data_IF_096990121739
#
_entry.id   IF_096990121739
#
_cell.length_a   1.000
_cell.length_b   1.000
_cell.length_c   1.000
_cell.angle_alpha   90.00
_cell.angle_beta   90.00
_cell.angle_gamma   90.00
#
_symmetry.space_group_name_H-M   'P 1'
#
loop_
_entity.id
_entity.type
_entity.pdbx_description
1 polymer ?
#
# COMPACT_ATOMS: atom_id res chain seq x y z
N UNK A 1 -29.90 29.35 29.43
CA UNK A 1 -30.96 30.53 28.95
C UNK A 1 -30.72 31.33 28.00
N UNK A 2 -29.73 31.33 27.33
CA UNK A 2 -29.57 32.00 26.20
C UNK A 2 -30.15 30.83 24.91
N UNK A 3 -30.35 29.85 24.63
CA UNK A 3 -31.03 29.20 23.60
C UNK A 3 -32.38 29.23 23.16
N UNK A 4 -33.52 29.50 24.68
CA UNK A 4 -35.22 29.98 24.58
C UNK A 4 -35.04 31.14 24.36
N UNK A 5 -34.43 31.69 24.26
CA UNK A 5 -34.66 33.61 23.40
C UNK A 5 -34.26 33.77 22.06
N UNK A 6 -33.82 33.19 21.59
CA UNK A 6 -34.03 32.58 20.01
C UNK A 6 -34.82 32.69 19.42
N UNK A 7 -35.58 31.47 19.56
CA UNK A 7 -36.46 30.50 19.04
C UNK A 7 -37.73 31.28 18.84
N UNK A 8 -38.47 31.92 20.22
CA UNK A 8 -39.07 33.04 20.22
C UNK A 8 -39.43 33.97 19.65
N UNK A 9 -38.10 35.21 19.03
CA UNK A 9 -37.88 36.19 18.44
C UNK A 9 -38.83 35.64 16.57
N UNK A 10 -38.30 34.20 16.39
CA UNK A 10 -38.70 33.98 14.83
C UNK A 10 -40.36 34.38 14.54
N UNK A 11 -40.98 34.11 15.39
CA UNK A 11 -42.68 34.42 14.78
C UNK A 11 -43.12 35.82 15.17
N UNK A 12 -42.50 36.62 15.40
CA UNK A 12 -42.96 37.68 15.94
C UNK A 12 -42.89 38.96 14.19
N UNK A 13 -41.95 38.42 13.17
CA UNK A 13 -41.69 39.17 12.09
C UNK A 13 -42.72 38.31 11.10
N UNK A 14 -43.63 37.83 11.31
CA UNK A 14 -44.17 36.94 10.20
C UNK A 14 -45.67 37.57 9.88
N UNK A 15 -46.23 38.33 11.20
CA UNK A 15 -47.82 38.58 11.21
C UNK A 15 -48.14 40.31 10.66
N UNK A 16 -47.22 40.84 10.31
CA UNK A 16 -46.75 42.60 9.38
C UNK A 16 -47.44 42.81 8.28
N UNK A 17 -47.09 41.74 7.22
CA UNK A 17 -47.09 42.07 5.85
C UNK A 17 -48.10 41.83 5.17
N UNK A 18 -49.64 41.62 6.11
CA UNK A 18 -50.59 41.24 5.25
C UNK A 18 -51.56 42.26 4.85
N UNK A 19 -51.27 43.72 6.18
CA UNK A 19 -52.69 44.89 6.27
C UNK A 19 -52.16 45.74 6.23
N UNK A 20 -51.75 46.39 5.05
CA UNK A 20 -51.53 48.02 4.62
C UNK A 20 -51.97 48.36 3.10
N UNK A 21 -53.30 48.46 2.91
CA UNK A 21 -53.93 48.92 1.59
C UNK A 21 -54.31 50.82 2.20
N UNK A 22 -53.66 51.65 1.31
CA UNK A 22 -54.27 53.10 1.16
C UNK A 22 -55.03 53.98 2.23
N UNK A 23 -54.71 55.12 3.31
CA UNK A 23 -54.91 55.92 3.19
C UNK A 23 -53.96 57.11 4.28
N UNK A 24 -54.01 58.08 3.84
CA UNK A 24 -53.58 59.69 4.24
C UNK A 24 -52.89 59.30 5.89
N UNK A 25 -51.90 60.50 5.70
CA UNK A 25 -51.29 61.28 6.61
C UNK A 25 -52.28 61.99 7.73
N UNK A 26 -51.46 62.52 8.98
CA UNK A 26 -50.50 62.46 9.21
C UNK A 26 -50.22 62.47 11.26
N UNK A 27 -48.83 62.85 11.82
CA UNK A 27 -48.84 62.96 12.93
C UNK A 27 -47.82 61.43 13.82
N UNK A 28 -46.92 62.20 13.96
CA UNK A 28 -46.21 61.89 15.36
C UNK A 28 -46.46 60.64 16.34
N UNK A 29 -45.21 59.85 15.91
CA UNK A 29 -44.86 59.05 17.02
C UNK A 29 -42.95 57.80 16.23
N UNK A 30 -42.35 58.58 16.69
CA UNK A 30 -41.03 58.12 16.77
C UNK A 30 -40.79 56.66 17.60
N UNK A 31 -41.58 55.46 16.89
CA UNK A 31 -41.08 54.04 17.86
C UNK A 31 -39.63 54.10 16.87
N UNK A 32 -38.53 53.58 18.14
CA UNK A 32 -37.22 53.44 18.11
C UNK A 32 -37.05 52.14 17.45
N UNK A 33 -37.06 51.62 16.00
CA UNK A 33 -36.54 50.51 16.32
C UNK A 33 -35.36 49.89 16.05
N UNK A 34 -35.23 49.36 17.21
CA UNK A 34 -33.24 48.70 17.76
C UNK A 34 -32.82 48.09 16.40
N UNK A 35 -32.07 48.31 15.73
CA UNK A 35 -31.57 47.15 14.93
C UNK A 35 -31.32 45.94 15.21
N UNK A 36 -31.32 45.27 13.98
CA UNK A 36 -30.89 44.19 14.25
C UNK A 36 -29.63 43.25 14.02
N UNK A 37 -28.76 44.29 14.59
CA UNK A 37 -27.26 44.07 14.44
C UNK A 37 -26.99 42.71 15.70
N UNK A 38 -27.74 41.99 16.38
CA UNK A 38 -27.61 40.90 16.62
C UNK A 38 -27.82 39.58 16.21
N UNK A 39 -28.46 39.44 15.48
CA UNK A 39 -28.51 38.46 14.02
C UNK A 39 -27.12 37.67 13.46
N UNK A 40 -26.77 39.06 13.05
CA UNK A 40 -25.68 38.87 12.50
C UNK A 40 -24.31 38.20 12.99
N UNK A 41 -24.55 38.18 14.48
CA UNK A 41 -23.17 38.04 15.43
C UNK A 41 -23.77 36.63 15.76
N UNK A 42 -24.87 35.98 15.74
CA UNK A 42 -25.08 34.51 16.21
C UNK A 42 -24.88 34.29 15.08
N UNK A 43 -24.91 34.67 13.66
CA UNK A 43 -24.56 33.96 12.38
C UNK A 43 -22.99 33.57 12.27
N UNK A 44 -22.56 35.21 13.02
CA UNK A 44 -20.80 34.61 12.41
C UNK A 44 -20.28 33.49 13.50
N UNK A 45 -21.21 33.80 14.70
CA UNK A 45 -20.08 32.57 15.61
C UNK A 45 -20.54 30.87 15.44
N UNK A 46 -21.88 30.91 14.29
CA UNK A 46 -22.20 29.52 14.00
C UNK A 46 -20.86 28.60 12.91
N UNK A 47 -21.20 29.88 12.14
CA UNK A 47 -20.21 29.06 11.12
C UNK A 47 -18.91 28.99 11.10
N UNK A 48 -18.17 30.16 12.14
CA UNK A 48 -16.50 30.03 12.92
C UNK A 48 -16.27 28.41 13.55
N UNK A 49 -17.75 27.94 14.24
CA UNK A 49 -17.14 26.59 15.03
C UNK A 49 -17.32 25.31 13.67
N UNK A 50 -18.05 25.64 12.91
CA UNK A 50 -18.28 24.47 11.58
C UNK A 50 -17.34 24.37 10.97
N UNK A 51 -16.44 25.09 10.51
CA UNK A 51 -14.97 25.32 9.50
C UNK A 51 -13.71 25.09 10.36
N UNK A 52 -14.16 25.15 12.02
CA UNK A 52 -13.12 24.64 12.98
C UNK A 52 -13.18 22.95 13.31
N UNK A 53 -14.25 22.35 13.17
CA UNK A 53 -14.56 20.92 12.79
C UNK A 53 -13.96 20.45 11.56
N UNK A 54 -14.30 21.50 10.63
CA UNK A 54 -14.30 20.53 9.53
C UNK A 54 -12.71 20.44 8.95
N UNK A 55 -11.65 21.75 9.50
CA UNK A 55 -10.55 21.22 9.63
C UNK A 55 -9.53 20.44 10.07
N UNK A 56 -10.09 19.77 11.20
CA UNK A 56 -9.92 18.99 12.34
C UNK A 56 -9.90 17.34 11.47
N UNK A 57 -11.31 17.06 10.92
CA UNK A 57 -11.02 15.94 10.38
C UNK A 57 -10.39 15.81 9.02
N UNK A 58 -10.32 16.55 8.07
CA UNK A 58 -9.56 16.77 6.97
C UNK A 58 -7.82 16.33 7.06
N UNK A 59 -7.16 16.28 8.34
CA UNK A 59 -5.64 15.96 8.48
C UNK A 59 -5.87 14.72 8.97
N UNK A 60 -6.81 13.75 9.07
CA UNK A 60 -6.67 12.11 9.02
C UNK A 60 -6.83 11.17 8.26
N UNK A 61 -5.42 10.91 7.08
CA UNK A 61 -5.83 9.92 6.28
C UNK A 61 -4.97 9.89 5.21
N UNK A 62 -3.68 10.47 4.77
CA UNK A 62 -2.36 10.47 4.06
C UNK A 62 -1.51 9.43 4.37
N UNK A 63 -2.05 7.76 4.22
CA UNK A 63 -1.04 6.72 4.15
C UNK A 63 -0.49 6.51 2.87
N UNK A 64 0.44 7.30 2.83
CA UNK A 64 1.56 6.92 1.43
C UNK A 64 1.96 5.59 1.87
N UNK A 65 1.11 4.60 1.08
CA UNK A 65 1.37 2.93 1.44
C UNK A 65 2.70 3.54 0.78
N UNK A 66 3.99 2.98 0.97
CA UNK A 66 5.42 2.96 0.23
C UNK A 66 4.95 1.87 -1.01
N UNK A 67 5.15 1.88 -1.75
CA UNK A 67 5.48 0.91 -3.48
C UNK A 67 6.28 0.06 -2.98
N UNK A 68 5.75 -1.11 -3.39
CA UNK A 68 6.98 -2.31 -3.74
C UNK A 68 7.70 -2.03 -4.79
N UNK A 69 8.95 -2.24 -4.33
CA UNK A 69 9.69 -2.46 -5.87
C UNK A 69 10.07 -3.71 -6.05
N UNK A 70 9.73 -4.63 -5.44
CA UNK A 70 9.35 -6.02 -5.65
C UNK A 70 8.27 -6.22 -6.74
N UNK A 71 8.13 -6.96 -8.15
CA UNK A 71 6.92 -6.89 -9.15
C UNK A 71 7.08 -8.22 -9.74
N UNK A 72 6.29 -9.19 -9.51
CA UNK A 72 6.72 -10.10 -9.85
C UNK A 72 6.37 -10.40 -11.70
N UNK A 73 6.22 -11.55 -12.48
CA UNK A 73 5.95 -11.97 -13.79
C UNK A 73 5.07 -12.99 -14.08
N UNK A 74 4.53 -13.13 -15.08
CA UNK A 74 3.71 -14.55 -15.36
C UNK A 74 4.16 -15.50 -16.16
N UNK A 75 5.67 -15.65 -15.91
CA UNK A 75 6.39 -16.78 -16.65
C UNK A 75 6.49 -17.81 -16.10
N UNK A 76 6.10 -18.36 -15.24
CA UNK A 76 6.12 -19.51 -14.45
C UNK A 76 4.98 -20.60 -15.27
N UNK A 77 3.95 -19.78 -16.15
CA UNK A 77 3.14 -20.56 -16.30
C UNK A 77 1.60 -20.49 -15.69
N UNK A 78 0.32 -20.43 -16.21
CA UNK A 78 -0.60 -19.87 -16.03
C UNK A 78 -1.23 -20.53 -14.32
N UNK A 79 -1.61 -19.60 -13.75
CA UNK A 79 -2.02 -19.82 -12.17
C UNK A 79 -0.54 -20.01 -11.28
N UNK A 80 0.47 -20.04 -11.62
CA UNK A 80 1.55 -20.08 -10.61
C UNK A 80 2.58 -18.89 -10.55
N UNK A 81 2.02 -17.59 -10.21
CA UNK A 81 2.54 -16.47 -10.01
C UNK A 81 3.32 -16.40 -8.73
N UNK A 82 3.65 -15.89 -8.99
CA UNK A 82 4.84 -14.90 -7.57
C UNK A 82 3.29 -13.60 -7.32
N UNK A 83 3.35 -13.81 -6.12
CA UNK A 83 2.19 -12.85 -5.10
C UNK A 83 3.23 -12.06 -4.31
N UNK A 84 3.00 -10.82 -4.18
CA UNK A 84 3.76 -10.10 -2.91
C UNK A 84 3.02 -9.12 -2.99
N UNK A 85 2.41 -9.01 -1.16
CA UNK A 85 1.97 -8.49 -0.40
C UNK A 85 2.47 -7.65 0.70
N UNK A 86 2.16 -5.98 0.34
CA UNK A 86 3.72 -5.50 1.33
C UNK A 86 1.82 -5.19 2.74
N UNK A 87 2.67 -5.73 3.97
CA UNK A 87 2.44 -5.49 5.42
C UNK A 87 2.97 -4.34 6.22
N UNK A 88 2.73 -3.17 5.54
CA UNK A 88 3.97 -2.07 6.63
C UNK A 88 4.88 -2.39 5.71
N UNK A 89 5.98 -2.30 6.17
CA UNK A 89 7.19 -2.41 5.70
C UNK A 89 7.61 -3.90 5.16
N UNK A 90 6.82 -4.73 5.59
CA UNK A 90 7.25 -6.14 5.33
C UNK A 90 6.54 -6.15 3.96
N UNK A 91 6.95 -7.22 2.82
CA UNK A 91 6.75 -7.58 1.63
C UNK A 91 6.98 -9.64 1.95
N UNK A 92 5.49 -9.88 2.10
CA UNK A 92 5.48 -11.34 2.13
C UNK A 92 5.29 -11.90 0.63
N UNK A 93 6.34 -12.49 0.41
CA UNK A 93 6.42 -13.14 -1.05
C UNK A 93 5.12 -14.35 -0.95
N UNK A 94 4.79 -14.86 -1.80
CA UNK A 94 3.64 -15.92 -1.40
C UNK A 94 3.69 -16.10 -3.17
N UNK A 95 2.64 -17.77 -3.24
CA UNK A 95 2.16 -18.55 -4.48
C UNK A 95 3.69 -19.00 -4.99
N UNK A 96 4.05 -18.83 -6.08
CA UNK A 96 4.52 -19.92 -7.23
C UNK A 96 4.95 -20.70 -7.50
N UNK A 97 5.21 -21.48 -8.35
CA UNK A 97 5.27 -22.83 -8.51
C UNK A 97 5.67 -23.79 -8.11
N UNK A 98 5.15 -24.68 -7.21
CA UNK A 98 5.99 -26.08 -6.46
C UNK A 98 6.07 -27.26 -7.41
N UNK A 99 7.48 -27.60 -7.39
CA UNK A 99 8.09 -28.80 -7.70
C UNK A 99 8.66 -30.02 -7.10
N UNK A 100 7.87 -30.54 -5.93
CA UNK A 100 8.02 -31.32 -5.05
C UNK A 100 8.96 -30.38 -3.97
N UNK A 101 10.05 -30.13 -3.82
CA UNK A 101 10.54 -29.83 -2.53
C UNK A 101 11.16 -28.30 -2.79
N UNK A 102 10.68 -27.86 -4.40
CA UNK A 102 11.30 -26.51 -4.91
C UNK A 102 10.20 -26.08 -5.19
N UNK A 103 10.12 -24.67 -4.61
CA UNK A 103 9.44 -23.18 -4.87
C UNK A 103 10.10 -22.17 -5.71
N UNK A 104 9.35 -22.39 -6.45
CA UNK A 104 9.71 -21.12 -8.22
C UNK A 104 9.47 -19.77 -8.07
N UNK A 105 9.98 -18.68 -7.93
CA UNK A 105 9.78 -17.52 -8.14
C UNK A 105 10.13 -16.56 -8.93
N UNK A 106 9.27 -15.80 -9.67
CA UNK A 106 9.74 -14.84 -10.64
C UNK A 106 9.44 -13.83 -10.91
N UNK A 107 10.12 -12.53 -11.48
CA UNK A 107 10.04 -11.58 -10.95
C UNK A 107 10.23 -10.68 -12.08
N UNK A 108 9.78 -9.61 -12.44
CA UNK A 108 10.34 -8.16 -13.54
C UNK A 108 11.32 -7.37 -12.71
N UNK A 109 11.12 -7.04 -11.49
CA UNK A 109 11.47 -6.21 -10.48
C UNK A 109 11.68 -7.01 -9.20
N UNK A 110 13.18 -6.70 -8.52
CA UNK A 110 13.89 -7.34 -6.93
C UNK A 110 14.40 -6.88 -6.71
N UNK A 111 14.37 -5.39 -5.96
CA UNK A 111 14.66 -4.53 -4.93
C UNK A 111 14.10 -4.69 -3.87
N UNK A 112 14.79 -4.18 -2.32
CA UNK A 112 14.70 -4.47 -1.06
C UNK A 112 15.09 -3.10 -0.84
N UNK A 113 13.93 -1.85 -0.44
CA UNK A 113 14.85 -0.80 0.28
C UNK A 113 15.32 -0.63 1.18
N UNK A 114 15.80 0.65 1.95
CA UNK A 114 16.63 0.62 3.13
C UNK A 114 15.32 0.42 4.29
N UNK A 115 15.57 0.02 5.01
CA UNK A 115 14.33 -0.54 6.04
C UNK A 115 12.92 -1.13 6.30
N UNK A 116 12.80 -1.66 4.78
CA UNK A 116 12.14 -2.60 4.21
C UNK A 116 12.46 -4.10 4.32
N UNK A 117 11.75 -5.16 4.37
CA UNK A 117 11.78 -6.66 4.70
C UNK A 117 11.22 -7.62 3.23
N UNK A 118 11.83 -8.05 2.81
CA UNK A 118 10.99 -9.05 1.83
C UNK A 118 11.27 -10.43 2.49
N UNK A 119 10.08 -11.24 2.83
CA UNK A 119 10.68 -12.59 2.91
C UNK A 119 9.17 -13.60 2.23
N UNK A 120 10.12 -14.33 1.55
CA UNK A 120 9.63 -15.65 1.16
C UNK A 120 8.81 -16.97 2.20
N UNK A 121 7.28 -16.45 1.86
CA UNK A 121 6.65 -17.21 2.71
C UNK A 121 6.78 -18.56 2.12
N UNK A 122 6.65 -19.41 3.33
CA UNK A 122 7.19 -21.08 2.86
C UNK A 122 5.53 -21.92 3.39
N UNK A 123 4.46 -22.09 2.53
CA UNK A 123 3.42 -22.85 2.65
C UNK A 123 3.64 -23.90 3.29
N UNK A 124 4.45 -24.86 3.02
CA UNK A 124 4.63 -26.55 3.30
C UNK A 124 5.98 -26.97 3.90
N UNK A 125 6.08 -27.78 5.22
CA UNK A 125 7.35 -28.02 5.70
C UNK A 125 8.05 -28.84 4.83
N UNK A 126 7.61 -29.55 3.59
CA UNK A 126 8.32 -30.06 2.56
C UNK A 126 9.25 -29.47 1.91
N UNK A 127 9.33 -28.12 1.33
CA UNK A 127 9.98 -27.38 0.49
C UNK A 127 11.25 -27.08 1.33
N UNK A 128 12.60 -27.30 0.49
CA UNK A 128 14.27 -27.46 0.63
C UNK A 128 14.87 -26.47 0.02
N UNK A 129 14.40 -25.78 -1.24
CA UNK A 129 15.06 -24.69 -1.83
C UNK A 129 13.62 -23.98 -2.44
N UNK A 130 14.18 -22.67 -2.14
CA UNK A 130 13.38 -21.83 -3.14
C UNK A 130 14.93 -21.32 -4.03
N UNK A 131 14.01 -20.94 -5.21
CA UNK A 131 14.57 -20.15 -6.53
C UNK A 131 13.97 -19.00 -6.63
N UNK A 132 14.60 -17.87 -6.79
CA UNK A 132 13.66 -16.68 -6.93
C UNK A 132 14.60 -16.35 -8.83
N UNK A 133 13.92 -15.88 -9.48
CA UNK A 133 14.89 -15.49 -10.84
C UNK A 133 14.03 -13.75 -10.85
N UNK A 134 15.10 -13.15 -11.62
CA UNK A 134 14.39 -11.81 -12.03
C UNK A 134 14.78 -11.74 -13.90
N UNK A 135 13.91 -11.42 -14.13
CA UNK A 135 13.61 -11.12 -15.92
C UNK A 135 13.71 -9.89 -16.23
N UNK A 136 13.69 -9.11 -15.29
CA UNK A 136 14.02 -7.64 -16.22
C UNK A 136 15.11 -7.48 -16.65
N UNK A 137 15.25 -5.96 -16.76
CA UNK A 137 16.13 -5.79 -17.53
C UNK A 137 17.39 -4.79 -15.90
N UNK A 138 16.46 -4.85 -14.66
CA UNK A 138 17.51 -3.89 -13.94
C UNK A 138 17.82 -4.88 -12.70
N UNK A 139 19.45 -4.43 -12.11
CA UNK A 139 20.43 -4.88 -11.78
C UNK A 139 19.19 -5.17 -10.11
N UNK A 140 19.52 -5.92 -9.39
CA UNK A 140 18.98 -6.18 -7.71
C UNK A 140 19.50 -5.47 -7.27
N UNK A 141 19.09 -4.69 -5.81
CA UNK A 141 19.41 -3.65 -5.26
C UNK A 141 18.65 -4.21 -3.78
N UNK A 142 19.52 -5.08 -3.22
CA UNK A 142 18.83 -5.57 -1.56
C UNK A 142 19.66 -4.76 -0.47
N UNK A 143 18.60 -3.20 -0.35
CA UNK A 143 19.26 -2.13 0.58
C UNK A 143 19.12 -2.85 1.94
N UNK A 144 17.56 -3.44 2.08
CA UNK A 144 17.18 -3.55 3.30
C UNK A 144 17.54 -5.43 3.89
N UNK A 145 15.94 -5.86 4.47
CA UNK A 145 16.01 -7.09 4.94
C UNK A 145 15.82 -8.51 3.86
N UNK A 146 16.22 -9.82 3.54
CA UNK A 146 15.96 -10.28 2.88
C UNK A 146 16.22 -12.01 3.40
N UNK A 147 14.87 -12.53 3.23
CA UNK A 147 14.97 -13.36 4.47
C UNK A 147 13.66 -14.60 3.87
N UNK A 148 13.04 -15.69 4.32
CA UNK A 148 12.66 -16.70 4.26
C UNK A 148 11.63 -17.05 5.94
N UNK A 149 10.41 -17.42 5.47
CA UNK A 149 9.73 -17.64 7.29
C UNK A 149 8.53 -18.27 6.56
N UNK A 150 8.48 -19.70 7.39
CA UNK A 150 7.10 -20.36 7.27
C UNK A 150 7.66 -21.83 7.97
N UNK A 151 7.10 -22.98 7.39
CA UNK A 151 7.09 -24.25 8.04
C UNK A 151 8.25 -24.64 8.16
N UNK A 152 9.59 -24.59 7.39
CA UNK A 152 10.98 -24.84 6.74
C UNK A 152 11.88 -23.58 7.06
N UNK A 153 12.86 -24.30 6.43
CA UNK A 153 14.30 -23.73 6.38
C UNK A 153 15.00 -23.79 5.02
N UNK A 154 14.26 -23.80 3.84
CA UNK A 154 15.11 -24.02 2.66
C UNK A 154 15.97 -22.86 2.52
N UNK A 155 17.15 -24.06 1.59
CA UNK A 155 18.21 -22.34 1.04
C UNK A 155 17.48 -21.82 -0.48
N UNK A 156 17.85 -20.50 0.00
CA UNK A 156 17.40 -19.63 -1.53
C UNK A 156 18.16 -19.45 -2.23
N UNK A 157 18.09 -19.01 -3.62
CA UNK A 157 18.79 -19.34 -4.52
C UNK A 157 18.02 -17.90 -5.58
N UNK A 158 18.75 -17.22 -5.71
CA UNK A 158 18.44 -15.53 -6.22
C UNK A 158 19.52 -15.24 -7.72
N UNK A 159 19.12 -15.36 -8.67
CA UNK A 159 19.31 -15.29 -9.81
C UNK A 159 19.16 -14.21 -10.52
N UNK A 160 19.93 -12.90 -10.84
CA UNK A 160 19.61 -11.84 -11.94
C UNK A 160 20.30 -11.60 -12.50
N UNK A 161 20.33 -11.55 -14.09
CA UNK A 161 21.76 -11.60 -15.20
C UNK A 161 22.41 -9.70 -15.16
N UNK A 162 21.62 -8.89 -14.26
CA UNK A 162 21.85 -7.72 -14.56
C UNK A 162 23.08 -7.23 -13.19
N UNK A 163 23.11 -8.07 -12.42
CA UNK A 163 23.92 -7.52 -11.43
C UNK A 163 22.77 -7.82 -10.00
N UNK A 164 23.68 -7.68 -8.84
CA UNK A 164 22.66 -7.81 -7.70
C UNK A 164 23.99 -7.60 -6.48
N UNK A 165 23.34 -6.66 -6.16
CA UNK A 165 24.12 -5.15 -4.92
C UNK A 165 23.55 -5.25 -3.77
N UNK A 166 24.19 -5.36 -2.52
CA UNK A 166 24.09 -5.77 -1.43
C UNK A 166 24.56 -4.77 -0.76
N UNK A 167 23.34 -3.70 0.23
CA UNK A 167 23.85 -2.22 0.87
C UNK A 167 24.69 -2.31 2.00
N UNK A 168 25.15 -1.30 2.52
CA UNK A 168 25.88 -1.45 3.54
C UNK A 168 25.59 -2.15 4.55
N UNK A 169 24.01 -2.02 5.42
CA UNK A 169 23.32 -2.17 6.19
C UNK A 169 22.20 -3.03 6.12
N UNK A 170 22.07 -3.72 4.81
CA UNK A 170 21.34 -5.06 4.29
C UNK A 170 21.51 -6.51 5.01
N UNK A 171 20.62 -7.01 5.28
CA UNK A 171 20.24 -8.28 6.38
C UNK A 171 20.12 -9.37 5.45
N UNK A 172 20.69 -10.45 5.46
CA UNK A 172 20.23 -11.69 5.21
C UNK A 172 19.42 -12.60 6.31
N UNK A 173 18.47 -12.91 6.61
CA UNK A 173 17.31 -13.47 7.16
C UNK A 173 17.13 -14.65 6.78
N UNK A 174 17.72 -16.22 6.44
CA UNK A 174 17.72 -17.11 5.51
C UNK A 174 18.32 -18.42 6.87
N UNK A 175 17.13 -19.41 6.61
CA UNK A 175 17.02 -20.21 7.55
C UNK A 175 18.17 -21.45 6.86
N UNK A 176 18.46 -21.85 5.59
CA UNK A 176 18.80 -22.22 4.72
C UNK A 176 20.55 -21.68 4.51
N UNK A 177 21.01 -21.89 3.33
CA UNK A 177 22.01 -21.54 2.57
C UNK A 177 21.77 -20.46 1.50
N UNK A 178 22.51 -19.45 1.52
CA UNK A 178 21.94 -18.25 0.27
C UNK A 178 22.95 -18.36 -0.90
N UNK A 179 22.38 -18.66 -2.24
CA UNK A 179 23.33 -18.10 -3.28
C UNK A 179 22.55 -16.75 -4.13
N UNK A 180 23.23 -16.13 -4.50
CA UNK A 180 23.09 -15.11 -5.23
C UNK A 180 23.90 -15.41 -6.37
N UNK A 181 23.85 -15.03 -8.06
CA UNK A 181 24.42 -15.48 -9.49
C UNK A 181 23.78 -14.53 -9.80
N UNK A 182 24.93 -14.28 -10.79
CA UNK A 182 24.16 -13.26 -12.36
C UNK A 182 24.40 -14.41 -13.57
N UNK A 183 24.18 -15.60 -12.80
CA UNK A 183 24.26 -16.48 -14.18
C UNK A 183 22.85 -16.12 -15.14
N UNK A 184 22.44 -16.24 -16.34
CA UNK A 184 21.51 -16.56 -17.06
C UNK A 184 20.29 -17.48 -16.93
N UNK A 185 20.92 -18.38 -16.07
CA UNK A 185 19.67 -19.74 -14.85
C UNK A 185 20.36 -20.78 -14.74
N UNK A 186 19.59 -21.48 -13.69
CA UNK A 186 20.28 -22.40 -13.03
C UNK A 186 19.71 -23.54 -13.48
N UNK A 187 20.93 -24.52 -13.99
CA UNK A 187 20.33 -26.09 -14.31
C UNK A 187 19.84 -26.73 -13.26
N UNK A 188 18.63 -27.36 -13.46
CA UNK A 188 17.85 -28.58 -12.80
C UNK A 188 18.17 -30.20 -13.24
N UNK A 189 19.65 -30.36 -12.80
CA UNK A 189 19.77 -32.01 -13.50
C UNK A 189 19.96 -31.59 -15.09
N UNK A 190 20.38 -32.98 -15.56
CA UNK A 190 20.60 -33.38 -17.22
C UNK A 190 19.60 -32.46 -17.73
N UNK A 191 18.60 -32.29 -17.76
CA UNK A 191 17.02 -31.90 -18.41
C UNK A 191 16.11 -30.71 -18.60
N UNK A 192 16.23 -30.38 -17.09
CA UNK A 192 15.81 -29.04 -16.56
C UNK A 192 16.58 -27.72 -16.61
N UNK A 193 16.31 -26.69 -16.29
CA UNK A 193 16.67 -25.25 -16.72
C UNK A 193 15.77 -24.47 -16.39
N UNK A 194 16.12 -23.49 -15.24
CA UNK A 194 15.73 -22.34 -14.95
C UNK A 194 15.76 -21.14 -15.28
N UNK A 195 15.54 -20.51 -16.14
CA UNK A 195 16.35 -19.14 -16.90
C UNK A 195 16.08 -17.89 -16.53
N UNK A 196 16.63 -16.81 -16.50
CA UNK A 196 16.63 -15.72 -16.42
C UNK A 196 16.49 -15.48 -17.17
N UNK A 197 17.32 -15.09 -18.53
CA UNK A 197 17.48 -15.09 -19.50
C UNK A 197 16.22 -14.80 -20.98
N UNK A 198 15.99 -16.36 -20.43
CA UNK A 198 14.76 -16.92 -21.74
C UNK A 198 13.89 -17.79 -21.04
N UNK A 199 13.11 -16.83 -20.05
CA UNK A 199 12.13 -17.60 -19.23
C UNK A 199 11.11 -18.35 -20.19
N UNK A 200 10.51 -18.38 -21.23
CA UNK A 200 9.63 -18.85 -21.56
C UNK A 200 10.61 -20.62 -22.23
N UNK A 201 11.36 -20.59 -22.38
CA UNK A 201 12.12 -21.72 -22.30
C UNK A 201 12.43 -22.62 -21.16
N UNK A 202 12.23 -22.30 -20.13
CA UNK A 202 12.35 -23.07 -19.09
C UNK A 202 11.33 -24.29 -18.22
N UNK A 203 12.21 -25.33 -18.03
CA UNK A 203 11.86 -26.29 -17.87
C UNK A 203 11.69 -26.76 -16.36
N UNK A 204 10.30 -26.43 -15.95
CA UNK A 204 10.38 -26.29 -14.16
C UNK A 204 10.36 -28.12 -13.66
N UNK A 205 11.46 -28.91 -12.86
CA UNK A 205 10.82 -30.14 -13.25
C UNK A 205 11.35 -30.73 -11.27
N UNK A 206 10.57 -31.74 -10.55
CA UNK A 206 10.68 -31.67 -9.34
C UNK A 206 12.09 -32.84 -9.18
N UNK A 207 13.32 -31.87 -8.49
CA UNK A 207 14.64 -32.57 -8.47
C UNK A 207 15.91 -31.80 -8.15
N UNK A 208 16.73 -32.21 -7.15
CA UNK A 208 17.71 -30.97 -6.68
C UNK A 208 18.04 -30.30 -7.39
N UNK A 209 18.64 -29.06 -6.74
CA UNK A 209 19.47 -28.04 -7.83
C UNK A 209 21.03 -28.63 -7.63
N UNK A 210 21.88 -28.53 -8.97
CA UNK A 210 23.50 -28.74 -9.07
C UNK A 210 23.58 -27.46 -9.62
N UNK A 211 25.34 -26.90 -8.49
CA UNK A 211 25.51 -26.06 -9.33
C UNK A 211 26.86 -26.00 -9.38
N UNK A 212 27.71 -26.13 -10.58
CA UNK A 212 28.55 -26.42 -11.47
C UNK A 212 29.14 -25.15 -12.37
#
# INVERSE_FOLDING_TARGET
>A
MIQKRCIESLLSCREDDRNSGHLSQPLRGKTLHKPCSWQRRCWQLAIALLVGISGVVFSLGNRVLAQSNIVPDDTLGAGENSVVESVGLIEEIKGGAQRGQNLFHSFLEFNVDVGREANFLIPVPAIQNIFARVTGANPSEILGTLGTVGDSQPNLFLINPNGIIFGEDSQLNVGGSFVATTANGIGLDNTGRFSASEPDSSNLLNINPDVF
#
